data_IF_782471059536
#
_entry.id   IF_782471059536
#
_cell.length_a   1.000
_cell.length_b   1.000
_cell.length_c   1.000
_cell.angle_alpha   90.00
_cell.angle_beta   90.00
_cell.angle_gamma   90.00
#
_symmetry.space_group_name_H-M   'P 1'
#
loop_
_entity.id
_entity.type
_entity.pdbx_description
1 polymer ?
#
# COMPACT_ATOMS: atom_id res chain seq x y z
N UNK A 1 -17.96 -10.67 18.24
CA UNK A 1 -16.68 -10.09 18.15
C UNK A 1 -16.15 -9.58 17.97
N UNK A 2 -15.05 -8.65 18.65
CA UNK A 2 -14.59 -7.29 18.83
C UNK A 2 -13.87 -7.57 17.70
N UNK A 3 -13.39 -6.64 16.33
CA UNK A 3 -12.09 -6.60 15.58
C UNK A 3 -11.52 -5.74 16.94
N UNK A 4 -9.79 -6.35 16.85
CA UNK A 4 -9.13 -6.13 17.42
C UNK A 4 -8.12 -4.73 16.70
N UNK A 5 -8.81 -3.87 17.34
CA UNK A 5 -8.07 -2.27 16.09
C UNK A 5 -6.60 -2.24 16.70
N UNK A 6 -5.91 -2.46 15.68
CA UNK A 6 -4.77 -2.55 15.94
C UNK A 6 -4.20 -0.91 16.22
N UNK A 7 -3.50 -1.45 17.61
CA UNK A 7 -2.89 0.13 17.81
C UNK A 7 -1.79 0.56 17.12
N UNK A 8 -1.74 1.32 16.36
CA UNK A 8 -0.21 1.86 15.67
C UNK A 8 0.23 3.11 16.20
N UNK A 9 1.15 2.92 16.94
CA UNK A 9 1.87 3.99 17.62
C UNK A 9 2.82 5.25 16.36
N UNK A 10 2.50 6.48 16.38
CA UNK A 10 2.35 7.03 16.34
C UNK A 10 4.51 7.51 15.90
N UNK A 11 5.17 6.83 16.57
CA UNK A 11 6.42 6.23 16.47
C UNK A 11 6.49 4.94 15.89
N UNK A 12 5.63 4.30 15.03
CA UNK A 12 5.57 2.47 14.23
C UNK A 12 6.79 3.00 13.98
N UNK A 13 7.79 2.10 13.66
CA UNK A 13 8.77 2.08 12.24
C UNK A 13 7.81 1.01 11.19
N UNK A 14 7.67 0.96 10.30
CA UNK A 14 7.24 -0.20 9.52
C UNK A 14 8.39 -1.35 9.19
N UNK A 15 8.51 -2.27 9.77
CA UNK A 15 8.78 -3.46 9.48
C UNK A 15 9.57 -3.46 8.46
N UNK A 16 11.03 -3.61 7.76
CA UNK A 16 11.08 -4.06 6.74
C UNK A 16 11.31 -4.95 5.91
N UNK A 17 10.79 -5.78 6.84
CA UNK A 17 9.79 -7.71 5.90
C UNK A 17 8.65 -7.27 5.17
N UNK A 18 8.26 -5.97 4.75
CA UNK A 18 7.12 -5.75 3.81
C UNK A 18 7.46 -6.52 2.30
N UNK A 19 6.79 -6.93 1.54
CA UNK A 19 7.06 -7.33 0.00
C UNK A 19 6.43 -6.11 -0.91
N UNK A 20 7.52 -6.05 -1.92
CA UNK A 20 6.76 -5.46 -3.25
C UNK A 20 5.73 -5.78 -3.49
N UNK A 21 4.80 -5.36 -3.51
CA UNK A 21 3.25 -6.41 -4.81
C UNK A 21 3.74 -5.10 -5.93
N UNK A 22 3.72 -4.28 -6.12
CA UNK A 22 3.81 -3.11 -7.19
C UNK A 22 4.73 -1.94 -7.44
N UNK A 23 5.18 -2.31 -8.14
CA UNK A 23 6.70 -1.36 -8.43
C UNK A 23 7.91 -2.09 -8.42
N UNK A 24 8.91 -1.31 -9.05
CA UNK A 24 10.18 -1.76 -9.39
C UNK A 24 10.48 -2.32 -10.51
N UNK A 25 9.36 -2.70 -11.11
CA UNK A 25 9.20 -3.57 -12.56
C UNK A 25 9.87 -2.84 -13.60
N UNK A 26 10.04 -1.34 -13.45
CA UNK A 26 9.56 -0.42 -14.50
C UNK A 26 7.80 -0.17 -15.24
N UNK A 27 7.81 0.76 -16.54
CA UNK A 27 6.47 0.98 -16.43
C UNK A 27 5.74 0.01 -17.50
N UNK A 28 4.45 -0.39 -17.45
CA UNK A 28 4.17 -1.11 -18.87
C UNK A 28 2.40 -1.80 -17.99
N UNK A 29 2.23 -2.24 -18.20
CA UNK A 29 0.24 -2.88 -18.21
C UNK A 29 0.14 -3.82 -17.40
N UNK A 30 0.92 -4.66 -16.58
CA UNK A 30 1.21 -5.77 -15.61
C UNK A 30 0.53 -4.79 -14.75
N UNK A 31 -0.28 -5.98 -13.41
CA UNK A 31 -0.52 -5.73 -12.58
C UNK A 31 0.22 -5.24 -11.32
N UNK A 32 1.64 -5.63 -11.01
CA UNK A 32 2.67 -4.95 -10.87
C UNK A 32 3.31 -4.29 -11.00
N UNK A 33 3.08 -3.07 -12.10
CA UNK A 33 3.84 -1.96 -12.41
C UNK A 33 3.25 -0.66 -11.93
N UNK A 34 4.02 0.26 -12.34
CA UNK A 34 3.62 1.84 -12.08
C UNK A 34 4.52 2.48 -12.83
N UNK A 35 3.81 3.21 -13.34
CA UNK A 35 4.61 4.40 -14.20
C UNK A 35 5.15 5.84 -13.57
N UNK A 36 3.76 6.46 -12.90
CA UNK A 36 3.82 8.00 -12.12
C UNK A 36 2.99 7.96 -11.27
N UNK A 37 3.04 7.13 -10.09
CA UNK A 37 2.07 7.43 -9.29
C UNK A 37 2.17 8.97 -8.42
N UNK A 38 0.97 9.85 -8.62
CA UNK A 38 0.86 10.68 -8.25
C UNK A 38 -0.17 11.03 -6.70
N UNK A 39 -0.85 10.06 -6.58
CA UNK A 39 -1.74 10.04 -5.30
C UNK A 39 -2.12 8.53 -4.81
N UNK A 40 -2.29 8.37 -3.68
CA UNK A 40 -3.01 6.99 -2.69
C UNK A 40 -4.53 7.72 -2.02
N UNK A 41 -5.43 6.40 -2.06
CA UNK A 41 -6.11 6.92 -1.39
C UNK A 41 -6.60 5.07 -0.35
N UNK A 42 -7.31 4.95 0.77
CA UNK A 42 -7.41 3.55 1.10
C UNK A 42 -8.99 4.10 1.62
N UNK A 43 -9.67 2.91 0.96
CA UNK A 43 -11.78 3.07 1.05
C UNK A 43 -11.20 2.42 3.03
N UNK A 44 -12.71 2.34 2.84
CA UNK A 44 -13.55 2.10 4.18
C UNK A 44 -13.61 0.61 4.25
N UNK A 45 -13.20 -0.29 2.87
CA UNK A 45 -12.64 -1.39 2.70
C UNK A 45 -11.47 -1.71 3.03
N UNK A 46 -10.86 -1.14 3.37
CA UNK A 46 -9.03 -0.68 3.40
C UNK A 46 -8.62 -1.34 2.10
N UNK A 47 -8.90 -0.97 1.42
CA UNK A 47 -8.37 -0.98 -0.04
C UNK A 47 -7.27 0.05 -0.31
N UNK A 48 -6.59 -0.69 -0.63
CA UNK A 48 -5.22 0.63 -1.27
C UNK A 48 -5.52 1.25 -3.09
N UNK A 49 -6.28 2.36 -3.31
CA UNK A 49 -6.11 2.55 -4.84
C UNK A 49 -5.07 3.52 -4.63
N UNK A 50 -4.11 3.42 -6.03
CA UNK A 50 -2.96 4.02 -6.09
C UNK A 50 -3.20 4.76 -7.44
N UNK A 51 -2.84 6.17 -7.99
CA UNK A 51 -3.13 6.87 -9.08
C UNK A 51 -2.37 7.52 -9.95
N UNK A 52 -1.82 6.14 -10.43
CA UNK A 52 -0.76 5.83 -11.49
C UNK A 52 -0.75 6.46 -13.11
#
# INVERSE_FOLDING_TARGET
MFSLLVNIPANANWSQNGVTIAGGNGYGGATNQLYGPYGLFVDDDQAVVIAD
#
